data_IF_705757147903
#
_entry.id   IF_705757147903
#
_cell.length_a   1.000
_cell.length_b   1.000
_cell.length_c   1.000
_cell.angle_alpha   90.00
_cell.angle_beta   90.00
_cell.angle_gamma   90.00
#
_symmetry.space_group_name_H-M   'P 1'
#
loop_
_entity.id
_entity.type
_entity.pdbx_description
1 polymer ?
#
# COMPACT_ATOMS: atom_id res chain seq x y z
N UNK A 1 5.61 -9.57 -19.24
CA UNK A 1 4.52 -8.30 -18.76
C UNK A 1 3.65 -9.20 -17.34
N UNK A 2 4.46 -8.07 -16.60
CA UNK A 2 3.78 -8.37 -15.15
C UNK A 2 2.11 -8.35 -15.00
N UNK A 3 1.62 -9.53 -14.60
CA UNK A 3 0.19 -9.80 -14.25
C UNK A 3 -0.44 -8.81 -13.22
N UNK A 4 -1.49 -8.16 -12.93
CA UNK A 4 -2.37 -7.44 -11.75
C UNK A 4 -1.74 -7.70 -10.49
N UNK A 5 -2.36 -9.29 -10.44
CA UNK A 5 -1.59 -9.53 -8.68
C UNK A 5 -0.44 -9.42 -8.56
N UNK A 6 0.65 -9.40 -9.79
CA UNK A 6 2.17 -9.75 -9.44
C UNK A 6 2.30 -8.29 -9.69
N UNK A 7 1.80 -7.29 -10.29
CA UNK A 7 2.23 -5.62 -9.61
C UNK A 7 1.69 -5.64 -8.44
N UNK A 8 0.29 -5.81 -7.94
CA UNK A 8 -0.34 -5.91 -6.70
C UNK A 8 1.01 -5.89 -5.40
N UNK A 9 1.72 -7.32 -6.00
CA UNK A 9 2.68 -7.80 -4.85
C UNK A 9 4.08 -7.24 -4.88
N UNK A 10 4.23 -6.90 -5.66
CA UNK A 10 5.62 -5.88 -5.52
C UNK A 10 5.01 -4.52 -5.57
N UNK A 11 4.30 -3.73 -5.53
CA UNK A 11 3.50 -2.35 -5.13
C UNK A 11 3.40 -2.29 -3.64
N UNK A 12 2.59 -3.71 -3.06
CA UNK A 12 2.39 -3.65 -2.01
C UNK A 12 3.72 -3.41 -1.30
N UNK A 13 4.60 -4.30 -1.60
CA UNK A 13 5.68 -4.50 -0.59
C UNK A 13 6.67 -3.34 -0.80
N UNK A 14 6.54 -2.49 -1.96
CA UNK A 14 7.71 -0.74 -1.94
C UNK A 14 6.63 0.13 -1.19
N UNK A 15 5.70 -0.08 -0.92
CA UNK A 15 4.75 0.56 -0.26
C UNK A 15 4.86 1.01 1.40
N UNK A 16 5.13 -0.58 2.00
CA UNK A 16 5.17 -1.16 3.27
C UNK A 16 6.43 -0.76 3.78
N UNK A 17 7.87 -0.86 2.72
CA UNK A 17 8.65 -0.37 3.01
C UNK A 17 9.39 1.40 3.12
N UNK A 18 8.28 1.56 1.88
CA UNK A 18 8.08 3.53 1.67
C UNK A 18 7.29 4.13 3.37
N UNK A 19 6.75 3.15 3.57
CA UNK A 19 5.90 3.34 5.36
C UNK A 19 6.68 3.32 6.29
N UNK A 20 7.89 1.99 6.49
CA UNK A 20 8.88 2.25 7.22
C UNK A 20 10.05 3.67 7.63
N UNK A 21 9.88 3.67 6.18
CA UNK A 21 10.98 4.97 5.63
C UNK A 21 10.29 6.07 5.86
N UNK A 22 8.86 6.37 5.77
CA UNK A 22 7.93 7.65 6.18
C UNK A 22 8.25 7.57 7.74
N UNK A 23 7.71 6.63 8.17
CA UNK A 23 7.64 6.71 9.61
C UNK A 23 9.22 6.65 10.25
N UNK A 24 10.08 6.65 10.08
CA UNK A 24 11.60 6.96 10.90
C UNK A 24 11.56 8.53 10.35
N UNK A 25 11.39 9.30 8.94
CA UNK A 25 11.22 10.73 8.72
C UNK A 25 10.57 11.37 9.76
N UNK A 26 8.47 10.44 9.77
CA UNK A 26 7.85 11.61 10.15
C UNK A 26 8.73 11.53 12.31
N UNK A 27 9.01 10.33 12.73
CA UNK A 27 9.66 10.39 14.06
C UNK A 27 10.77 11.70 14.17
N UNK A 28 11.25 11.58 13.54
CA UNK A 28 12.58 13.01 13.30
C UNK A 28 12.24 13.93 12.93
N UNK A 29 10.83 14.40 12.75
CA UNK A 29 10.00 15.83 12.45
C UNK A 29 9.42 15.80 13.70
N UNK A 30 9.39 15.10 14.41
CA UNK A 30 8.73 15.11 15.66
C UNK A 30 7.35 14.56 15.85
N UNK A 31 6.96 13.72 14.43
CA UNK A 31 5.41 12.76 15.59
C UNK A 31 5.44 11.73 16.48
N UNK A 32 4.84 11.98 17.26
CA UNK A 32 4.69 10.75 18.46
C UNK A 32 3.45 10.18 18.08
N UNK A 33 2.13 10.77 17.28
CA UNK A 33 0.84 9.72 17.00
C UNK A 33 1.00 10.00 15.78
N UNK A 34 1.28 7.84 15.46
CA UNK A 34 1.44 7.63 13.80
C UNK A 34 0.45 7.67 13.25
N UNK A 35 -0.82 6.87 13.80
CA UNK A 35 -2.13 6.91 13.26
C UNK A 35 -2.67 8.36 13.04
N UNK A 36 -2.66 9.60 13.67
CA UNK A 36 -3.04 10.36 13.16
C UNK A 36 -2.21 11.21 12.11
N UNK A 37 -0.93 11.02 11.75
CA UNK A 37 0.04 11.10 10.69
C UNK A 37 -0.22 10.52 9.28
N UNK A 38 -0.76 9.04 9.71
CA UNK A 38 -1.13 8.50 8.42
C UNK A 38 -2.34 8.60 8.05
N UNK A 39 -3.06 8.90 9.18
CA UNK A 39 -4.73 9.44 8.77
C UNK A 39 -4.50 10.56 8.02
N UNK A 40 -3.94 11.44 8.31
CA UNK A 40 -3.81 13.06 7.94
C UNK A 40 -3.53 12.87 6.53
N UNK A 41 -2.59 11.76 5.53
CA UNK A 41 -1.93 11.54 4.63
C UNK A 41 -3.37 10.80 4.09
N UNK A 42 -3.97 9.95 3.90
CA UNK A 42 -4.99 9.08 3.62
C UNK A 42 -6.39 10.35 3.30
N UNK A 43 -6.34 11.29 4.69
CA UNK A 43 -7.47 11.90 4.58
C UNK A 43 -7.49 13.19 2.99
N UNK A 44 -6.21 13.36 2.69
CA UNK A 44 -5.85 14.30 2.02
C UNK A 44 -5.43 13.10 0.66
N UNK A 45 -5.34 12.28 0.14
CA UNK A 45 -5.38 11.54 -0.95
C UNK A 45 -7.30 10.95 -1.52
N UNK A 46 -7.90 10.75 -0.12
CA UNK A 46 -8.57 10.12 -0.58
C UNK A 46 -9.95 11.03 0.26
N UNK A 47 -9.88 12.10 0.01
CA UNK A 47 -11.04 12.99 0.02
C UNK A 47 -11.51 13.24 1.62
N UNK A 48 -11.06 13.08 2.62
CA UNK A 48 -11.64 13.44 3.60
C UNK A 48 -11.52 12.06 4.25
N UNK A 49 -11.29 10.12 4.14
CA UNK A 49 -11.46 9.63 3.99
C UNK A 49 -10.39 8.64 4.99
N UNK A 50 -10.25 8.63 6.09
CA UNK A 50 -9.15 8.09 7.06
C UNK A 50 -8.71 6.60 6.66
N UNK A 51 -7.89 6.03 7.43
CA UNK A 51 -7.85 4.29 7.17
C UNK A 51 -9.00 3.36 7.68
N UNK A 52 -9.59 4.10 9.07
CA UNK A 52 -11.13 3.20 8.80
C UNK A 52 -11.92 3.08 8.33
N UNK A 53 -11.96 4.63 7.53
CA UNK A 53 -13.47 5.24 6.59
C UNK A 53 -12.99 4.50 5.62
N UNK A 54 -11.63 4.15 5.07
CA UNK A 54 -11.69 3.18 3.96
C UNK A 54 -12.04 1.86 3.76
N UNK A 55 -11.15 1.25 5.20
CA UNK A 55 -11.17 -0.10 5.43
C UNK A 55 -12.95 -0.40 5.86
N UNK A 56 -14.08 0.31 6.19
CA UNK A 56 -15.39 0.31 5.89
C UNK A 56 -15.89 0.18 4.39
N UNK A 57 -15.48 0.99 3.84
CA UNK A 57 -15.97 1.47 2.28
C UNK A 57 -15.50 0.09 0.91
N UNK A 58 -14.56 -0.66 1.76
CA UNK A 58 -13.96 -1.82 0.89
C UNK A 58 -14.28 -2.81 1.24
N UNK A 59 -15.47 -2.91 2.71
CA UNK A 59 -16.00 -3.61 3.56
C UNK A 59 -14.80 -4.94 3.69
N UNK A 60 -13.53 -4.77 4.52
CA UNK A 60 -12.67 -5.61 5.06
C UNK A 60 -13.11 -5.60 6.58
N UNK A 61 -12.60 -7.02 7.00
CA UNK A 61 -12.96 -7.57 8.30
C UNK A 61 -11.98 -6.74 9.23
N UNK A 62 -12.06 -6.77 10.50
CA UNK A 62 -11.09 -6.31 11.55
C UNK A 62 -9.71 -7.21 11.23
N UNK A 63 -8.97 -6.03 10.95
CA UNK A 63 -7.64 -6.47 11.34
C UNK A 63 -6.82 -6.48 9.84
N UNK A 64 -7.88 -6.70 8.82
CA UNK A 64 -7.57 -6.48 7.23
C UNK A 64 -6.37 -5.34 6.92
N UNK A 65 -5.75 -5.33 6.02
CA UNK A 65 -4.67 -4.78 5.63
C UNK A 65 -5.64 -4.01 4.40
N UNK A 66 -5.47 -2.75 4.57
CA UNK A 66 -5.86 -2.17 3.36
C UNK A 66 -5.04 -2.09 2.42
N UNK A 67 -4.05 -2.27 2.45
CA UNK A 67 -2.86 -1.80 0.89
C UNK A 67 -3.78 -3.39 0.30
N UNK A 68 -3.56 -4.85 1.56
CA UNK A 68 -3.76 -5.98 0.43
C UNK A 68 -5.23 -5.96 -0.14
N UNK A 69 -5.92 -4.99 0.23
CA UNK A 69 -6.60 -4.73 -0.74
C UNK A 69 -7.38 -3.57 -1.53
N UNK A 70 -5.74 -3.78 -1.95
CA UNK A 70 -5.63 -2.50 -3.52
C UNK A 70 -5.21 -2.75 -4.46
N UNK A 71 -5.74 -2.66 -5.94
CA UNK A 71 -5.23 -2.54 -7.10
C UNK A 71 -3.53 -1.88 -7.24
N UNK A 72 -2.96 -2.18 -8.36
CA UNK A 72 -2.07 -1.51 -8.59
C UNK A 72 -1.89 -0.24 -8.78
N UNK A 73 -2.98 0.38 -9.51
CA UNK A 73 -3.36 1.37 -9.62
C UNK A 73 -3.09 2.52 -8.23
N UNK A 74 -4.12 1.95 -7.45
CA UNK A 74 -4.52 2.85 -5.88
C UNK A 74 -3.26 2.38 -4.98
N UNK A 75 -2.36 1.25 -5.30
CA UNK A 75 -1.19 1.46 -4.56
C UNK A 75 0.00 2.26 -4.91
N UNK A 76 0.61 2.20 -6.16
CA UNK A 76 1.05 3.35 -6.82
C UNK A 76 0.76 4.79 -6.30
N UNK A 77 -0.89 5.40 -6.50
CA UNK A 77 -0.94 6.74 -5.59
C UNK A 77 -0.64 6.97 -4.41
N UNK A 78 -0.73 5.47 -3.48
CA UNK A 78 0.19 5.68 -2.25
C UNK A 78 1.24 5.68 -1.80
N UNK A 79 1.70 4.83 -2.99
CA UNK A 79 3.06 5.33 -2.78
C UNK A 79 3.98 6.20 -3.17
N UNK A 80 3.14 7.22 -4.35
CA UNK A 80 3.68 8.39 -4.20
C UNK A 80 3.86 9.14 -3.19
N UNK A 81 2.44 9.65 -2.75
CA UNK A 81 2.42 10.42 -1.53
C UNK A 81 3.46 9.97 -0.16
N UNK A 82 3.32 8.84 -0.23
CA UNK A 82 4.10 8.10 0.91
C UNK A 82 5.91 8.78 0.57
N UNK A 83 6.52 8.24 -0.56
CA UNK A 83 8.00 8.86 -1.02
C UNK A 83 8.29 10.50 -1.17
N UNK A 84 6.93 11.14 -1.53
CA UNK A 84 6.97 12.90 -2.08
C UNK A 84 6.75 13.17 -0.33
N UNK A 85 6.15 12.67 0.66
CA UNK A 85 6.17 13.34 2.27
C UNK A 85 7.30 12.60 2.83
N UNK A 86 7.90 11.85 2.83
CA UNK A 86 9.15 11.38 3.49
C UNK A 86 10.41 12.62 2.66
N UNK A 87 10.62 12.51 0.75
CA UNK A 87 11.31 13.89 0.72
C UNK A 87 11.31 15.04 1.56
N UNK A 88 9.89 15.74 1.83
CA UNK A 88 9.21 17.07 2.01
C UNK A 88 9.96 16.92 3.80
N UNK A 89 8.86 16.11 4.60
CA UNK A 89 10.02 16.51 5.96
C UNK A 89 11.61 16.63 5.68
N UNK A 90 12.83 15.94 4.89
CA UNK A 90 14.01 15.85 5.48
C UNK A 90 14.07 17.44 4.48
N UNK A 91 13.23 17.56 3.05
CA UNK A 91 14.39 18.91 2.25
C UNK A 91 13.60 20.23 3.37
N UNK A 92 12.42 20.46 4.06
CA UNK A 92 11.93 21.35 4.45
C UNK A 92 12.32 21.19 6.25
N UNK A 93 13.39 20.40 6.76
CA UNK A 93 13.47 20.68 7.92
C UNK A 93 12.47 20.46 8.68
N UNK A 94 11.63 20.05 8.91
CA UNK A 94 9.64 20.01 9.35
C UNK A 94 9.88 19.38 10.63
N UNK A 95 9.57 19.91 11.92
CA UNK A 95 10.35 19.73 13.02
C UNK A 95 9.10 19.58 14.21
N UNK A 96 8.00 19.60 13.44
CA UNK A 96 6.63 19.79 14.37
C UNK A 96 5.71 18.75 13.91
N UNK A 97 4.87 17.95 14.77
CA UNK A 97 3.99 17.06 14.14
C UNK A 97 2.86 17.45 13.67
N UNK A 98 2.72 18.95 13.77
CA UNK A 98 1.75 19.86 13.30
C UNK A 98 1.59 19.89 11.94
N UNK A 99 2.94 20.40 11.74
CA UNK A 99 3.85 20.96 10.85
C UNK A 99 3.93 18.99 9.57
N UNK A 100 4.29 18.53 10.29
CA UNK A 100 4.30 17.19 9.32
C UNK A 100 2.79 16.57 8.72
N UNK A 101 2.39 16.55 9.62
CA UNK A 101 0.42 16.34 9.51
C UNK A 101 0.13 17.02 8.54
N UNK A 102 0.38 18.25 8.35
CA UNK A 102 -0.26 19.00 7.47
C UNK A 102 0.32 19.02 6.46
N UNK A 103 1.70 18.99 6.14
CA UNK A 103 2.83 18.28 5.08
C UNK A 103 2.27 17.15 4.49
N UNK A 104 1.48 16.19 4.96
CA UNK A 104 1.37 14.78 4.68
C UNK A 104 0.04 14.53 3.90
N UNK A 105 -1.20 15.61 4.79
CA UNK A 105 -2.43 16.07 3.91
C UNK A 105 -2.27 16.41 2.94
N UNK A 106 -1.41 17.54 2.88
CA UNK A 106 -1.60 18.80 1.22
C UNK A 106 -0.67 17.51 0.27
N UNK A 107 0.09 17.16 0.66
CA UNK A 107 0.84 16.10 -0.34
C UNK A 107 -0.21 15.30 -1.02
N UNK A 108 -1.07 14.77 -0.19
CA UNK A 108 -2.49 13.71 -0.47
C UNK A 108 -3.55 14.60 -1.30
N UNK A 109 -3.84 15.92 -1.24
CA UNK A 109 -4.63 16.84 -1.74
C UNK A 109 -4.14 17.10 -3.34
N UNK A 110 -2.37 17.27 -2.97
CA UNK A 110 -2.04 17.96 -4.60
C UNK A 110 -2.24 16.20 -5.71
N UNK A 111 -1.96 15.34 -4.96
CA UNK A 111 -1.74 13.94 -5.88
C UNK A 111 -3.22 13.67 -6.35
N UNK A 112 -4.32 14.19 -5.71
CA UNK A 112 -5.45 14.49 -6.12
C UNK A 112 -5.77 15.17 -7.08
N UNK A 113 -5.26 16.47 -7.17
CA UNK A 113 -5.37 17.48 -8.07
C UNK A 113 -4.01 16.93 -9.30
N UNK A 114 -3.54 16.33 -9.29
CA UNK A 114 -2.73 15.91 -10.50
C UNK A 114 -3.63 14.46 -11.07
N UNK A 115 -4.15 13.91 -10.36
CA UNK A 115 -4.99 12.31 -11.20
C UNK A 115 -6.19 13.62 -11.72
N UNK A 116 -6.86 14.58 -11.20
CA UNK A 116 -8.28 15.15 -11.63
C UNK A 116 -7.87 15.79 -12.84
N UNK A 117 -6.66 16.23 -13.11
CA UNK A 117 -5.78 17.08 -14.33
C UNK A 117 -5.74 15.94 -15.27
N UNK A 118 -5.12 14.94 -15.37
CA UNK A 118 -4.76 13.78 -16.07
C UNK A 118 -6.18 13.35 -16.51
N UNK A 119 -7.75 13.21 -16.29
CA UNK A 119 -8.77 12.77 -16.24
C UNK A 119 -9.15 11.16 -15.64
N UNK A 120 -7.84 11.23 -14.63
CA UNK A 120 -7.47 9.61 -14.25
C UNK A 120 -8.93 9.20 -13.20
N UNK A 121 -8.97 8.55 -12.46
CA UNK A 121 -10.15 7.75 -11.29
C UNK A 121 -9.24 8.27 -10.10
N UNK A 122 -10.51 8.73 -9.16
CA UNK A 122 -9.90 9.04 -7.48
C UNK A 122 -9.83 8.01 -6.81
N UNK A 123 -9.10 7.72 -6.47
CA UNK A 123 -8.64 6.60 -4.99
C UNK A 123 -9.78 5.87 -4.43
N UNK A 124 -11.09 6.17 -4.02
CA UNK A 124 -11.98 6.23 -3.35
C UNK A 124 -12.81 5.61 -4.31
N UNK A 125 -12.17 5.61 -5.73
CA UNK A 125 -13.52 5.22 -6.54
C UNK A 125 -12.92 3.87 -7.45
N UNK A 126 -11.96 3.61 -7.05
CA UNK A 126 -10.75 2.82 -7.96
C UNK A 126 -11.50 1.12 -7.12
N UNK A 127 -12.00 0.09 -8.18
CA UNK A 127 -12.12 -0.77 -7.26
C UNK A 127 -11.38 -1.58 -6.43
N UNK A 128 -12.22 -2.08 -5.62
CA UNK A 128 -11.36 -2.99 -4.83
C UNK A 128 -11.31 -4.92 -5.41
N UNK A 129 -9.96 -5.09 -5.43
CA UNK A 129 -9.99 -6.57 -5.93
C UNK A 129 -10.97 -7.36 -5.18
N UNK A 130 -11.16 -8.72 -5.87
CA UNK A 130 -12.22 -9.66 -5.71
C UNK A 130 -10.92 -10.26 -4.14
N UNK A 131 -10.11 -10.60 -4.49
CA UNK A 131 -8.80 -11.32 -3.87
C UNK A 131 -7.83 -10.23 -2.83
N UNK A 132 -8.18 -10.46 -1.56
CA UNK A 132 -6.21 -9.62 -0.67
C UNK A 132 -5.30 -10.08 -1.53
N UNK A 133 -4.53 -9.40 -1.32
CA UNK A 133 -3.08 -10.21 -1.46
C UNK A 133 -2.41 -11.08 -0.20
N UNK A 134 -3.40 -11.37 0.74
CA UNK A 134 -3.33 -12.21 2.22
C UNK A 134 -4.11 -13.43 1.78
N UNK A 135 -5.04 -13.60 0.85
CA UNK A 135 -5.75 -15.17 0.65
C UNK A 135 -4.67 -14.83 -0.70
N UNK A 136 -4.63 -14.46 -1.47
CA UNK A 136 -3.30 -15.13 -2.65
C UNK A 136 -2.52 -15.76 -2.10
N UNK A 137 -1.53 -14.92 -1.29
CA UNK A 137 -0.39 -15.79 -0.21
C UNK A 137 -0.90 -17.17 0.15
N UNK A 138 -2.13 -16.80 0.63
CA UNK A 138 -2.62 -18.39 1.60
C UNK A 138 -2.67 -19.87 0.72
N UNK A 139 -3.78 -19.08 -0.97
CA UNK A 139 -3.93 -20.45 -1.48
C UNK A 139 -2.45 -20.71 -2.78
N UNK A 140 -1.59 -20.32 -2.38
CA UNK A 140 0.00 -20.15 -3.30
C UNK A 140 0.28 -21.49 -2.28
N UNK A 141 0.13 -21.34 -1.33
CA UNK A 141 1.14 -21.83 -0.21
C UNK A 141 0.35 -23.67 0.24
N UNK A 142 -1.23 -23.39 0.11
CA UNK A 142 -1.56 -24.39 0.30
C UNK A 142 -1.38 -25.42 -1.47
N UNK A 143 -1.28 -24.71 -2.36
CA UNK A 143 -0.88 -25.13 -3.65
C UNK A 143 0.49 -25.80 -3.72
N UNK A 144 1.48 -25.26 -2.91
CA UNK A 144 2.81 -25.80 -2.24
C UNK A 144 2.81 -27.02 -1.82
N UNK A 145 1.81 -27.01 -0.83
CA UNK A 145 1.68 -27.86 0.22
C UNK A 145 1.18 -29.39 -0.56
N UNK A 146 -0.20 -29.40 -1.12
CA UNK A 146 -0.55 -30.04 -1.69
C UNK A 146 0.38 -30.77 -2.67
N UNK A 147 1.41 -29.86 -3.39
CA UNK A 147 2.30 -30.39 -4.43
C UNK A 147 3.36 -31.41 -3.38
N UNK A 148 3.88 -30.59 -2.30
CA UNK A 148 4.61 -32.00 -1.70
C UNK A 148 4.21 -32.89 -0.98
N UNK A 149 2.89 -33.10 -0.93
CA UNK A 149 2.45 -34.10 -0.52
C UNK A 149 2.17 -35.48 -1.49
N UNK A 150 2.30 -35.13 -2.88
CA UNK A 150 2.08 -35.46 -3.95
C UNK A 150 3.80 -36.69 -3.71
N UNK A 151 3.74 -38.49 -3.71
CA UNK A 151 4.35 -39.00 -3.21
C UNK A 151 5.71 -39.08 -4.43
N UNK A 152 5.42 -38.46 -5.76
CA UNK A 152 6.65 -38.47 -6.97
C UNK A 152 7.22 -36.86 -7.03
N UNK A 153 7.37 -36.66 -5.57
CA UNK A 153 8.17 -35.43 -5.10
C UNK A 153 9.54 -35.07 -6.19
N UNK A 154 9.84 -36.34 -6.57
CA UNK A 154 11.20 -36.36 -7.30
C UNK A 154 11.02 -35.61 -8.78
N UNK A 155 10.01 -35.91 -9.21
CA UNK A 155 9.77 -35.70 -10.56
C UNK A 155 9.15 -34.16 -10.24
N UNK A 156 8.57 -33.88 -9.31
CA UNK A 156 7.96 -32.19 -9.11
C UNK A 156 9.32 -31.30 -8.99
N UNK A 157 10.11 -31.40 -8.09
CA UNK A 157 11.44 -31.21 -7.68
C UNK A 157 12.24 -30.88 -9.35
N UNK A 158 12.39 -32.01 -10.19
CA UNK A 158 12.80 -32.10 -11.56
C UNK A 158 12.51 -30.60 -12.54
N UNK A 159 10.91 -30.66 -12.18
CA UNK A 159 10.03 -29.60 -12.90
C UNK A 159 10.49 -27.99 -12.66
N UNK A 160 10.35 -27.98 -11.50
CA UNK A 160 10.91 -26.54 -10.34
C UNK A 160 12.27 -26.44 -10.79
N UNK A 161 13.33 -27.26 -10.88
CA UNK A 161 14.89 -26.81 -11.24
C UNK A 161 14.93 -26.62 -12.59
N UNK A 162 13.79 -26.39 -13.60
CA UNK A 162 13.84 -26.26 -14.99
C UNK A 162 13.47 -25.04 -14.67
N UNK A 163 12.60 -24.76 -14.53
CA UNK A 163 11.67 -23.59 -14.46
C UNK A 163 12.51 -21.74 -13.28
N UNK A 164 13.73 -22.56 -12.96
CA UNK A 164 14.51 -21.34 -11.94
C UNK A 164 15.63 -20.69 -12.98
#
# INVERSE_FOLDING_TARGET
MLTEDEKRFYQRNLTRKGNYSLNIAAKNAGVKNFDKFHNAGYQGLYNGETADDIAKRKKLRYREDILDNMGSEELAANLFRITQTESKLKKENINSEKDANEAHYNIGKNIREVIAKNGGTMPENLPTPDKSLKELEKENKKMIDQIYKIKDWKYIAKILRKNI
#
